data_IF_611981076018
#
_entry.id   IF_611981076018
#
_cell.length_a   1.000
_cell.length_b   1.000
_cell.length_c   1.000
_cell.angle_alpha   90.00
_cell.angle_beta   90.00
_cell.angle_gamma   90.00
#
_symmetry.space_group_name_H-M   'P 1'
#
loop_
_entity.id
_entity.type
_entity.pdbx_description
1 polymer ?
#
# COMPACT_ATOMS: atom_id res chain seq x y z
N UNK A 1 48.89 -64.34 -39.56
CA UNK A 1 49.93 -62.87 -39.68
C UNK A 1 48.51 -62.02 -39.13
N UNK A 2 48.45 -61.41 -38.56
CA UNK A 2 47.90 -60.13 -37.53
C UNK A 2 46.16 -59.58 -37.90
N UNK A 3 45.54 -59.33 -37.25
CA UNK A 3 45.61 -58.60 -36.01
C UNK A 3 44.63 -58.29 -35.24
N UNK A 4 44.30 -58.56 -34.09
CA UNK A 4 43.32 -57.69 -33.17
C UNK A 4 43.31 -56.53 -32.59
N UNK A 5 42.26 -56.03 -32.40
CA UNK A 5 42.16 -54.65 -31.78
C UNK A 5 40.94 -54.60 -30.91
N UNK A 6 41.34 -53.80 -29.71
CA UNK A 6 40.62 -53.98 -28.62
C UNK A 6 40.28 -52.37 -28.66
N UNK A 7 38.69 -52.28 -28.45
CA UNK A 7 38.23 -51.41 -28.71
C UNK A 7 37.72 -50.64 -27.15
N UNK A 8 38.44 -49.59 -26.66
CA UNK A 8 38.25 -49.00 -25.05
C UNK A 8 37.08 -48.37 -25.20
N UNK A 9 36.56 -48.95 -24.24
CA UNK A 9 35.03 -48.48 -24.23
C UNK A 9 35.56 -47.34 -22.71
N UNK A 10 34.94 -46.13 -23.25
CA UNK A 10 35.27 -44.78 -22.56
C UNK A 10 34.19 -44.76 -21.55
N UNK A 11 34.44 -44.39 -20.09
CA UNK A 11 33.66 -44.26 -19.10
C UNK A 11 33.11 -43.26 -19.24
N UNK A 12 31.33 -42.87 -19.30
CA UNK A 12 30.74 -41.51 -19.30
C UNK A 12 30.61 -41.49 -18.14
N UNK A 13 31.02 -40.39 -17.38
CA UNK A 13 31.32 -39.70 -16.13
C UNK A 13 30.07 -38.39 -16.04
N UNK A 14 28.83 -38.72 -15.46
CA UNK A 14 27.55 -38.14 -15.76
C UNK A 14 27.94 -37.10 -14.46
N UNK A 15 28.30 -35.60 -14.88
CA UNK A 15 28.54 -34.41 -13.97
C UNK A 15 27.30 -34.01 -13.32
N UNK A 16 26.43 -34.40 -12.86
CA UNK A 16 25.37 -33.26 -12.14
C UNK A 16 25.39 -32.35 -11.69
N UNK A 17 25.17 -31.41 -12.82
CA UNK A 17 25.03 -29.26 -12.32
C UNK A 17 24.36 -29.61 -11.21
N UNK A 18 24.56 -29.32 -10.29
CA UNK A 18 22.99 -28.42 -8.80
C UNK A 18 21.98 -27.88 -9.86
N UNK A 19 20.58 -28.43 -9.42
CA UNK A 19 19.88 -27.92 -9.97
C UNK A 19 19.36 -26.45 -8.55
N UNK A 20 20.00 -25.58 -8.74
CA UNK A 20 19.88 -24.49 -8.11
C UNK A 20 18.57 -24.31 -7.71
N UNK A 21 18.24 -24.48 -6.46
CA UNK A 21 16.89 -24.24 -6.02
C UNK A 21 16.32 -22.62 -6.05
N UNK A 22 15.24 -22.30 -6.69
CA UNK A 22 14.64 -21.58 -6.71
C UNK A 22 14.07 -21.06 -5.30
N UNK A 23 14.92 -20.13 -4.94
CA UNK A 23 14.82 -19.29 -3.39
C UNK A 23 13.62 -18.65 -3.59
N UNK A 24 12.72 -19.12 -2.76
CA UNK A 24 11.24 -18.59 -3.11
C UNK A 24 11.33 -17.36 -2.27
N UNK A 25 10.70 -16.54 -2.84
CA UNK A 25 10.62 -15.29 -1.73
C UNK A 25 10.21 -15.32 -0.77
N UNK A 26 10.75 -14.31 -0.01
CA UNK A 26 10.08 -14.28 1.45
C UNK A 26 8.58 -13.69 1.47
N UNK A 27 8.04 -14.33 2.48
CA UNK A 27 6.28 -13.60 2.33
C UNK A 27 6.50 -12.00 2.78
N UNK A 28 5.13 -11.28 2.16
CA UNK A 28 5.39 -9.99 2.71
C UNK A 28 5.20 -9.82 4.21
N UNK A 29 5.78 -8.93 4.74
CA UNK A 29 5.75 -8.55 6.00
C UNK A 29 4.69 -8.04 6.61
N UNK A 30 3.51 -8.38 6.73
CA UNK A 30 2.03 -8.24 6.67
C UNK A 30 1.85 -7.55 7.54
N UNK A 31 2.33 -7.76 8.67
CA UNK A 31 1.92 -7.63 10.24
C UNK A 31 2.59 -6.18 10.90
N UNK A 32 4.23 -6.00 10.39
CA UNK A 32 4.76 -5.10 10.50
C UNK A 32 4.40 -3.92 9.77
N UNK A 33 3.66 -4.03 8.60
CA UNK A 33 3.47 -3.11 7.44
C UNK A 33 1.86 -2.66 8.05
N UNK A 34 1.20 -3.46 7.83
CA UNK A 34 -0.56 -2.86 8.53
C UNK A 34 -0.27 -2.56 10.11
N UNK A 35 0.70 -3.23 10.65
CA UNK A 35 0.81 -2.07 12.36
C UNK A 35 1.17 -0.92 11.87
N UNK A 36 2.20 -0.79 11.26
CA UNK A 36 2.82 0.51 10.77
C UNK A 36 2.16 1.30 10.32
N UNK A 37 1.23 1.21 9.49
CA UNK A 37 0.13 1.70 8.76
C UNK A 37 -1.19 2.39 10.21
N UNK A 38 -1.30 1.30 10.80
CA UNK A 38 -2.12 1.49 11.74
C UNK A 38 -1.88 2.48 13.36
N UNK A 39 -1.12 2.37 13.17
CA UNK A 39 0.08 3.27 14.31
C UNK A 39 -0.18 4.71 13.48
N UNK A 40 0.13 4.96 12.51
CA UNK A 40 0.07 6.48 11.49
C UNK A 40 -1.13 6.68 11.54
N UNK A 41 -1.67 6.09 11.16
CA UNK A 41 -3.48 6.59 10.97
C UNK A 41 -4.52 6.31 12.20
N UNK A 42 -3.64 6.35 13.28
CA UNK A 42 -4.60 5.76 14.54
C UNK A 42 -5.66 6.55 14.89
N UNK A 43 -5.71 8.15 14.97
CA UNK A 43 -6.28 8.74 15.01
C UNK A 43 -6.20 10.50 14.06
N UNK A 44 -7.80 10.18 13.27
CA UNK A 44 -7.59 11.34 11.92
C UNK A 44 -8.32 12.42 12.42
N UNK A 45 -8.99 12.70 13.56
CA UNK A 45 -9.22 14.04 14.06
C UNK A 45 -9.25 15.39 13.82
N UNK A 46 -7.91 15.88 13.72
CA UNK A 46 -7.02 16.56 13.19
C UNK A 46 -5.84 16.48 12.17
N UNK A 47 -5.41 17.16 11.18
CA UNK A 47 -4.70 17.05 10.59
C UNK A 47 -3.18 17.37 11.03
N UNK A 48 -3.13 18.11 11.78
CA UNK A 48 -2.55 18.89 12.36
C UNK A 48 -1.73 18.14 13.06
N UNK A 49 -2.64 17.28 14.19
CA UNK A 49 -2.30 16.40 15.26
C UNK A 49 -1.98 14.89 14.74
N UNK A 50 -2.55 14.67 13.70
CA UNK A 50 -2.16 13.71 12.97
C UNK A 50 -0.82 13.69 12.27
N UNK A 51 -0.71 14.62 11.65
CA UNK A 51 1.04 14.52 11.10
C UNK A 51 2.15 14.77 12.36
N UNK A 52 1.72 15.49 13.34
CA UNK A 52 2.73 15.12 14.26
C UNK A 52 2.89 14.07 14.99
N UNK A 53 1.78 13.34 14.82
CA UNK A 53 1.79 11.53 15.55
C UNK A 53 2.95 11.39 14.22
N UNK A 54 2.48 11.45 13.28
CA UNK A 54 3.15 10.07 11.40
C UNK A 54 4.60 10.38 11.97
N UNK A 55 4.79 11.85 11.88
CA UNK A 55 6.47 12.22 12.56
C UNK A 55 7.21 11.45 13.72
N UNK A 56 6.21 11.90 14.94
CA UNK A 56 6.46 10.88 15.97
C UNK A 56 7.13 9.06 16.40
N UNK A 57 6.19 8.89 15.20
CA UNK A 57 6.13 7.35 14.44
C UNK A 57 7.18 7.11 13.69
N UNK A 58 8.02 8.05 13.76
CA UNK A 58 8.91 8.09 12.94
C UNK A 58 9.18 7.99 11.39
N UNK A 59 8.05 8.55 11.22
CA UNK A 59 7.89 8.62 9.23
C UNK A 59 8.36 10.06 9.20
N UNK A 60 9.11 10.03 8.37
CA UNK A 60 9.74 11.19 7.64
C UNK A 60 9.30 12.08 6.54
N UNK A 61 8.70 13.36 6.87
CA UNK A 61 8.18 14.17 5.95
C UNK A 61 9.03 14.80 4.84
N UNK A 62 8.20 14.29 3.42
CA UNK A 62 8.82 14.59 2.30
C UNK A 62 8.98 16.27 1.91
N UNK A 63 10.39 16.91 1.35
CA UNK A 63 10.08 18.16 1.31
C UNK A 63 9.29 18.38 0.17
N UNK A 64 9.41 17.76 -0.98
CA UNK A 64 8.61 17.73 -1.81
C UNK A 64 7.74 16.69 -2.18
N UNK A 65 6.28 16.80 -1.90
CA UNK A 65 5.01 15.83 -1.77
C UNK A 65 4.95 14.93 -3.12
N UNK A 66 5.67 15.81 -4.53
CA UNK A 66 5.26 15.66 -5.98
C UNK A 66 6.65 14.87 -6.30
N UNK A 67 7.87 14.68 -5.78
CA UNK A 67 8.93 13.84 -6.03
C UNK A 67 9.26 12.48 -5.10
N UNK A 68 8.01 11.97 -4.81
CA UNK A 68 8.42 10.91 -4.25
C UNK A 68 7.65 9.32 -5.23
N UNK A 69 7.65 8.23 -4.71
CA UNK A 69 7.13 6.83 -5.44
C UNK A 69 5.38 7.37 -5.82
N UNK A 70 4.66 7.98 -4.88
CA UNK A 70 3.51 8.72 -4.45
C UNK A 70 3.19 9.66 -5.65
N UNK A 71 3.84 10.48 -6.13
CA UNK A 71 3.89 11.89 -6.52
C UNK A 71 2.69 12.19 -7.42
N UNK A 72 2.99 11.25 -8.35
CA UNK A 72 1.43 11.21 -9.53
C UNK A 72 0.52 11.17 -8.95
N UNK A 73 0.22 10.36 -8.06
CA UNK A 73 -1.25 9.83 -7.74
C UNK A 73 -1.81 11.30 -6.65
N UNK A 74 -0.89 11.63 -5.88
CA UNK A 74 -0.95 12.57 -4.94
C UNK A 74 -1.22 13.93 -6.01
N UNK A 75 -0.65 14.28 -7.16
CA UNK A 75 -1.08 15.25 -7.84
C UNK A 75 -2.28 14.94 -8.66
N UNK A 76 -2.40 14.22 -9.16
CA UNK A 76 -4.10 13.64 -9.62
C UNK A 76 -5.09 13.87 -8.52
N UNK A 77 -4.70 13.29 -7.35
CA UNK A 77 -5.98 13.45 -6.28
C UNK A 77 -6.18 14.92 -5.87
N UNK A 78 -4.98 15.27 -5.91
CA UNK A 78 -5.31 17.23 -5.72
C UNK A 78 -6.02 17.87 -6.61
N UNK A 79 -5.33 17.66 -7.89
CA UNK A 79 -5.85 18.07 -8.80
C UNK A 79 -7.81 17.86 -9.25
N UNK A 80 -8.29 15.93 -9.00
CA UNK A 80 -9.16 16.06 -8.71
C UNK A 80 -10.41 16.46 -7.78
N UNK A 81 -9.57 16.80 -6.62
CA UNK A 81 -10.14 17.31 -5.66
C UNK A 81 -10.91 18.59 -5.65
N UNK A 82 -10.06 19.36 -6.22
CA UNK A 82 -9.83 21.21 -6.33
C UNK A 82 -10.92 20.80 -7.45
N UNK A 83 -11.09 20.29 -8.67
CA UNK A 83 -11.58 20.84 -9.59
C UNK A 83 -13.29 20.39 -8.97
N UNK A 84 -13.62 19.29 -7.85
CA UNK A 84 -14.76 19.50 -7.33
C UNK A 84 -15.49 19.99 -6.84
N UNK A 85 -14.30 21.18 -5.96
CA UNK A 85 -14.75 22.33 -5.45
C UNK A 85 -15.38 23.41 -6.07
N UNK A 86 -14.69 23.56 -7.47
CA UNK A 86 -15.18 24.32 -8.49
C UNK A 86 -16.47 25.29 -8.52
N UNK A 87 -17.22 23.95 -8.47
CA UNK A 87 -18.72 24.03 -8.33
C UNK A 87 -19.54 23.87 -6.90
N UNK A 88 -18.64 24.20 -5.88
CA UNK A 88 -19.47 23.82 -4.49
C UNK A 88 -19.09 25.03 -3.21
N UNK A 89 -19.86 24.87 -2.50
CA UNK A 89 -18.60 25.70 -1.21
C UNK A 89 -17.88 24.49 0.01
N UNK A 90 -16.79 24.48 -0.36
CA UNK A 90 -15.66 23.89 0.35
C UNK A 90 -14.40 24.63 0.19
N UNK A 91 -13.19 23.48 1.00
CA UNK A 91 -12.20 23.70 0.63
C UNK A 91 -11.01 22.60 0.45
N UNK A 92 -10.18 22.45 -0.16
CA UNK A 92 -9.78 21.30 0.04
C UNK A 92 -8.15 22.10 0.90
N UNK A 93 -7.56 21.58 1.76
CA UNK A 93 -6.25 21.67 2.62
C UNK A 93 -5.21 22.30 1.85
N UNK A 94 -4.20 23.46 2.00
CA UNK A 94 -2.45 23.83 1.19
C UNK A 94 -2.22 22.72 1.15
N UNK A 95 -2.69 21.18 0.10
CA UNK A 95 -2.05 20.79 -0.38
C UNK A 95 -2.15 19.07 0.49
N UNK A 96 -1.64 18.00 0.06
CA UNK A 96 -1.35 16.90 0.48
C UNK A 96 -0.55 16.56 1.73
N UNK A 97 0.31 16.37 2.42
CA UNK A 97 1.28 15.64 3.77
C UNK A 97 2.13 14.46 2.69
N UNK A 98 2.53 14.35 2.50
CA UNK A 98 3.49 12.72 2.24
C UNK A 98 4.47 12.70 3.36
N UNK A 99 4.90 11.47 3.79
CA UNK A 99 5.89 11.15 4.66
C UNK A 99 6.83 9.79 4.27
N UNK A 100 7.87 9.62 4.43
CA UNK A 100 8.43 8.27 3.78
C UNK A 100 8.58 7.04 5.30
N UNK A 101 9.09 5.55 4.91
CA UNK A 101 9.26 5.29 6.25
C UNK A 101 10.10 3.95 5.94
N UNK A 102 11.04 3.38 5.73
CA UNK A 102 11.11 1.33 6.11
C UNK A 102 10.97 0.67 6.85
N UNK A 103 9.87 -0.03 6.67
CA UNK A 103 9.68 -1.25 7.43
C UNK A 103 10.04 -2.72 6.91
N UNK A 104 10.44 -3.46 8.06
CA UNK A 104 10.45 -4.47 7.71
C UNK A 104 11.38 -4.80 6.29
N UNK A 105 12.00 -3.93 5.95
CA UNK A 105 12.35 -4.21 4.03
C UNK A 105 11.60 -2.92 3.20
N UNK A 106 10.52 -2.76 3.22
CA UNK A 106 9.48 -2.69 2.74
C UNK A 106 9.78 -0.97 2.56
N UNK A 107 9.68 -0.07 1.42
CA UNK A 107 9.60 1.21 1.30
C UNK A 107 8.73 2.14 1.48
N UNK A 108 7.87 2.68 2.43
CA UNK A 108 6.31 2.87 2.36
C UNK A 108 6.09 4.69 2.47
N UNK A 109 5.55 4.95 1.67
CA UNK A 109 4.92 6.26 1.32
C UNK A 109 3.19 6.59 2.08
N UNK A 110 3.31 7.49 2.79
CA UNK A 110 2.05 7.55 3.23
C UNK A 110 1.69 8.74 3.11
N UNK A 111 0.20 9.24 2.66
CA UNK A 111 -0.46 10.32 2.23
C UNK A 111 -1.33 10.53 2.98
N UNK A 112 -1.44 12.22 3.81
CA UNK A 112 -2.33 12.59 4.59
C UNK A 112 -2.82 13.32 3.81
N UNK A 113 -4.25 13.47 4.06
CA UNK A 113 -5.29 14.48 3.14
C UNK A 113 -6.87 14.40 4.15
N UNK A 114 -7.08 16.08 3.16
CA UNK A 114 -8.02 16.44 4.08
C UNK A 114 -8.83 17.25 3.42
N UNK A 115 -10.63 17.07 3.20
CA UNK A 115 -11.55 17.31 2.10
C UNK A 115 -12.37 18.20 3.26
N UNK A 116 -12.99 19.45 3.34
CA UNK A 116 -14.13 20.19 3.82
C UNK A 116 -14.89 20.53 2.64
N UNK A 117 -15.90 20.11 2.86
CA UNK A 117 -17.06 20.34 1.91
C UNK A 117 -18.69 20.41 2.59
N UNK A 118 -19.33 21.77 2.65
CA UNK A 118 -21.11 21.56 3.40
C UNK A 118 -21.16 21.31 4.89
N UNK A 119 -19.61 22.30 5.45
CA UNK A 119 -19.75 21.20 6.86
C UNK A 119 -19.52 19.91 7.49
N UNK A 120 -18.94 19.34 6.53
CA UNK A 120 -18.33 18.09 6.60
C UNK A 120 -16.64 17.94 6.11
N UNK A 121 -16.10 17.42 7.32
CA UNK A 121 -14.93 17.08 6.80
C UNK A 121 -14.73 15.85 7.03
N UNK A 122 -13.84 14.79 5.93
CA UNK A 122 -13.07 14.01 5.61
C UNK A 122 -11.81 13.80 5.64
N UNK A 123 -10.86 13.19 6.57
CA UNK A 123 -9.70 12.91 6.87
C UNK A 123 -9.19 11.28 6.05
N UNK A 124 -8.28 11.71 5.43
CA UNK A 124 -8.04 10.31 5.12
C UNK A 124 -6.23 10.13 4.92
N UNK A 125 -5.86 9.16 5.49
CA UNK A 125 -4.27 8.40 5.56
C UNK A 125 -4.18 7.31 4.52
N UNK A 126 -3.65 7.33 3.56
CA UNK A 126 -3.19 5.95 2.74
C UNK A 126 -1.62 5.68 3.10
N UNK A 127 -1.15 4.70 3.28
CA UNK A 127 -0.16 4.14 3.09
C UNK A 127 -0.01 3.47 1.90
N UNK A 128 1.00 3.69 1.13
CA UNK A 128 1.34 2.78 -0.14
C UNK A 128 2.57 2.14 -0.19
N UNK A 129 3.30 1.19 -0.68
CA UNK A 129 4.38 0.17 -1.09
C UNK A 129 3.97 -0.10 -2.58
N UNK A 130 4.81 0.88 -3.14
CA UNK A 130 4.57 1.31 -4.89
C UNK A 130 5.68 0.15 -5.74
N UNK A 131 4.71 -0.48 -5.89
CA UNK A 131 5.41 -1.63 -7.15
C UNK A 131 5.47 -2.99 -6.38
N UNK A 132 5.54 -3.07 -5.23
CA UNK A 132 5.17 -4.37 -4.56
C UNK A 132 4.87 -5.33 -5.37
N UNK A 133 5.17 -6.67 -5.23
CA UNK A 133 4.76 -7.47 -6.44
C UNK A 133 3.93 -8.64 -5.50
N UNK A 134 4.01 -8.85 -3.97
CA UNK A 134 3.07 -9.81 -3.05
C UNK A 134 2.01 -9.21 -2.36
N UNK A 135 1.18 -10.34 -2.46
CA UNK A 135 -0.33 -9.70 -2.31
C UNK A 135 -0.64 -9.63 -0.81
N UNK A 136 -1.22 -9.22 -0.03
CA UNK A 136 -1.77 -9.44 1.42
C UNK A 136 -2.51 -10.15 1.22
N UNK A 137 -2.77 -11.45 1.51
CA UNK A 137 -3.60 -12.48 1.61
C UNK A 137 -4.97 -12.34 2.74
N UNK A 138 -5.95 -12.36 2.18
CA UNK A 138 -7.04 -12.45 3.71
C UNK A 138 -7.40 -12.92 4.92
N UNK A 139 -6.54 -14.06 4.73
CA UNK A 139 -6.33 -14.90 6.19
C UNK A 139 -5.69 -14.04 7.22
N UNK A 140 -4.75 -13.49 6.63
CA UNK A 140 -3.37 -12.35 6.82
C UNK A 140 -3.86 -11.37 7.35
N UNK A 141 -4.54 -10.68 6.27
CA UNK A 141 -4.89 -9.48 7.04
C UNK A 141 -6.02 -9.44 8.21
N UNK A 142 -7.17 -10.35 8.39
CA UNK A 142 -7.86 -10.66 9.09
C UNK A 142 -7.31 -11.26 10.40
N UNK A 143 -6.43 -12.27 10.12
CA UNK A 143 -5.93 -12.53 11.74
C UNK A 143 -5.12 -11.47 12.09
N UNK A 144 -4.52 -10.28 11.80
CA UNK A 144 -3.99 -9.20 11.80
C UNK A 144 -5.36 -7.92 12.84
N UNK A 145 -6.35 -7.64 11.70
CA UNK A 145 -7.26 -6.89 12.14
C UNK A 145 -7.69 -7.52 13.46
N UNK A 146 -8.05 -8.95 13.67
CA UNK A 146 -8.92 -9.51 15.12
C UNK A 146 -10.06 -9.43 14.30
N UNK A 147 -10.44 -9.63 13.21
CA UNK A 147 -11.91 -9.85 12.34
C UNK A 147 -11.98 -9.86 11.00
N UNK A 148 -12.52 -10.90 10.82
CA UNK A 148 -13.02 -10.71 9.43
C UNK A 148 -13.25 -9.41 8.17
N UNK A 149 -12.80 -9.16 7.29
CA UNK A 149 -13.85 -7.83 6.67
C UNK A 149 -15.11 -7.92 6.11
N UNK A 150 -15.80 -6.87 6.51
CA UNK A 150 -17.40 -6.43 5.73
C UNK A 150 -17.21 -7.35 4.30
N UNK A 151 -16.51 -6.76 3.48
CA UNK A 151 -16.36 -6.99 2.43
C UNK A 151 -15.35 -7.44 1.75
N UNK A 152 -15.11 -8.16 0.55
CA UNK A 152 -13.77 -8.79 -0.50
C UNK A 152 -14.17 -8.65 -1.55
N UNK A 153 -12.50 -8.31 -2.45
CA UNK A 153 -13.34 -8.85 -3.49
C UNK A 153 -11.83 -9.18 -3.80
N UNK A 154 -11.59 -10.39 -4.79
CA UNK A 154 -10.50 -11.11 -5.04
C UNK A 154 -10.18 -11.21 -6.54
N UNK A 155 -9.99 -10.17 -7.30
CA UNK A 155 -10.28 -10.36 -8.83
C UNK A 155 -8.40 -10.40 -9.08
N UNK A 156 -7.99 -10.65 -10.77
CA UNK A 156 -7.08 -10.80 -11.32
C UNK A 156 -6.52 -9.30 -11.42
N UNK A 157 -7.06 -8.14 -11.74
CA UNK A 157 -6.97 -6.58 -11.46
C UNK A 157 -7.18 -6.24 -10.40
N UNK A 158 -7.53 -6.47 -9.10
CA UNK A 158 -7.47 -6.04 -7.41
C UNK A 158 -7.96 -7.13 -6.45
N UNK A 159 -7.45 -6.53 -5.55
CA UNK A 159 -7.66 -7.32 -4.16
C UNK A 159 -7.82 -6.07 -3.49
N UNK A 160 -9.20 -6.53 -2.83
CA UNK A 160 -9.74 -5.24 -1.70
C UNK A 160 -9.93 -6.46 -0.62
N UNK A 161 -10.04 -5.72 0.70
CA UNK A 161 -10.49 -5.92 1.67
C UNK A 161 -11.19 -4.87 2.42
N UNK A 162 -12.30 -4.76 3.33
CA UNK A 162 -12.42 -3.13 3.71
C UNK A 162 -13.29 -3.22 5.12
N UNK A 163 -13.20 -3.23 6.05
CA UNK A 163 -13.86 -3.25 7.11
C UNK A 163 -14.72 -1.79 7.53
N UNK A 164 -15.66 -1.80 8.55
CA UNK A 164 -16.63 -0.75 8.35
C UNK A 164 -17.34 -1.19 9.48
N UNK A 165 -17.78 -0.37 10.79
CA UNK A 165 -16.61 0.81 11.08
C UNK A 165 -15.01 0.22 10.45
N UNK A 166 -14.19 1.11 10.73
CA UNK A 166 -12.59 0.86 10.44
C UNK A 166 -11.62 0.17 12.12
N UNK A 167 -10.61 0.39 11.98
CA UNK A 167 -10.26 -0.22 12.91
C UNK A 167 -9.56 -0.30 13.94
N UNK A 168 -9.87 1.58 14.24
CA UNK A 168 -9.56 2.45 15.05
C UNK A 168 -10.72 3.73 15.85
N UNK A 169 -11.15 4.10 17.15
CA UNK A 169 -12.32 4.71 17.60
C UNK A 169 -12.48 5.79 16.40
N UNK A 170 -13.32 6.34 15.71
CA UNK A 170 -13.61 7.40 14.88
C UNK A 170 -13.50 7.17 13.32
N UNK A 171 -12.91 5.88 12.99
CA UNK A 171 -12.60 5.53 11.81
C UNK A 171 -14.03 5.13 11.05
N UNK A 172 -14.62 5.70 9.61
CA UNK A 172 -15.89 5.38 8.77
C UNK A 172 -15.10 3.83 8.04
N UNK A 173 -13.84 3.77 8.01
CA UNK A 173 -13.48 2.62 6.82
C UNK A 173 -11.85 2.52 7.23
N UNK A 174 -11.29 1.16 6.87
CA UNK A 174 -9.90 0.81 7.04
C UNK A 174 -10.36 -0.18 5.90
N UNK A 175 -9.04 -0.02 4.40
CA UNK A 175 -9.04 -1.06 3.01
C UNK A 175 -7.48 -1.45 3.05
N UNK A 176 -7.41 -2.88 2.58
CA UNK A 176 -6.26 -2.81 2.14
C UNK A 176 -6.02 -3.52 0.34
N UNK A 177 -5.78 -3.03 -0.13
CA UNK A 177 -5.50 -2.86 -1.68
C UNK A 177 -4.19 -3.46 -2.25
N UNK A 178 -4.78 -4.02 -3.64
CA UNK A 178 -3.17 -4.76 -4.11
C UNK A 178 -3.56 -4.69 -5.66
N UNK A 179 -2.81 -3.98 -6.09
CA UNK A 179 -2.88 -3.93 -7.68
C UNK A 179 -2.14 -3.99 -8.53
N UNK A 180 -1.99 -5.70 -8.97
CA UNK A 180 -0.79 -5.60 -9.96
C UNK A 180 -0.42 -4.99 -10.99
N UNK A 181 1.15 -4.56 -11.18
CA UNK A 181 1.44 -3.98 -12.18
C UNK A 181 1.05 -4.01 -13.92
N UNK A 182 0.39 -5.12 -14.23
CA UNK A 182 -0.43 -5.03 -15.59
C UNK A 182 -2.02 -4.41 -15.14
N UNK A 183 -2.32 -4.12 -14.18
CA UNK A 183 -3.89 -4.15 -13.89
C UNK A 183 -4.31 -2.69 -14.96
N UNK A 184 -5.65 -3.05 -15.63
CA UNK A 184 -6.17 -2.18 -16.17
C UNK A 184 -6.86 -0.52 -15.25
N UNK A 185 -6.68 -1.01 -13.86
CA UNK A 185 -6.89 0.15 -12.85
C UNK A 185 -6.11 0.86 -12.69
N UNK A 186 -4.35 0.88 -13.20
CA UNK A 186 -3.27 1.91 -12.56
C UNK A 186 -3.86 3.21 -13.54
N UNK A 187 -3.97 3.06 -14.38
CA UNK A 187 -4.61 4.10 -15.19
C UNK A 187 -5.65 5.29 -14.07
N UNK A 188 -6.42 4.29 -13.58
CA UNK A 188 -7.57 5.24 -12.75
C UNK A 188 -6.52 5.62 -10.86
N UNK A 189 -6.05 4.72 -10.22
CA UNK A 189 -5.59 4.57 -9.29
C UNK A 189 -3.82 4.91 -9.28
N UNK A 190 -3.39 5.13 -10.42
CA UNK A 190 -1.85 5.75 -10.26
C UNK A 190 -0.82 5.07 -9.67
N UNK A 191 -1.28 3.60 -9.42
CA UNK A 191 0.30 3.41 -8.26
C UNK A 191 -0.27 1.68 -9.40
N UNK A 192 0.60 0.91 -9.40
CA UNK A 192 0.28 -0.67 -8.75
C UNK A 192 1.49 -1.11 -7.16
N UNK A 193 0.87 -2.01 -6.74
CA UNK A 193 1.56 -3.00 -5.32
C UNK A 193 0.51 -2.43 -4.41
N UNK A 194 0.49 -2.26 -3.37
CA UNK A 194 -0.08 -2.33 -1.96
C UNK A 194 -0.76 -0.70 -1.70
N UNK A 195 -1.91 -0.48 -1.36
CA UNK A 195 -2.47 0.59 -0.72
C UNK A 195 -3.34 0.16 0.52
N UNK A 196 -2.70 0.58 1.98
CA UNK A 196 -3.62 0.67 3.06
C UNK A 196 -4.44 1.95 3.14
N UNK A 197 -5.61 2.08 3.52
CA UNK A 197 -6.50 3.31 3.80
C UNK A 197 -7.09 3.45 4.74
N UNK A 198 -7.33 4.24 5.64
CA UNK A 198 -8.26 4.82 6.50
C UNK A 198 -8.88 6.30 6.49
N UNK A 199 -10.08 6.01 6.55
CA UNK A 199 -10.64 7.38 6.44
C UNK A 199 -11.54 7.61 7.82
N UNK A 200 -11.41 9.08 8.40
CA UNK A 200 -12.74 9.49 9.31
C UNK A 200 -13.14 10.70 8.39
N UNK A 201 -14.36 10.09 8.79
CA UNK A 201 -15.86 11.91 8.56
C UNK A 201 -16.28 12.40 9.67
N UNK A 202 -15.86 13.29 9.96
CA UNK A 202 -16.70 14.43 10.99
C UNK A 202 -17.20 15.76 10.54
N UNK A 203 -18.77 15.85 11.21
CA UNK A 203 -19.42 16.80 10.81
C UNK A 203 -18.52 18.25 11.77
N UNK A 204 -18.19 19.45 11.15
CA UNK A 204 -18.07 20.71 11.88
C UNK A 204 -19.26 21.28 12.64
N UNK A 205 -19.09 21.69 13.73
CA UNK A 205 -20.02 22.61 14.22
C UNK A 205 -19.82 24.01 13.26
N UNK A 206 -21.13 24.25 12.93
CA UNK A 206 -21.69 25.40 12.70
C UNK A 206 -21.24 26.72 13.48
#
# INVERSE_FOLDING_TARGET
MHRLLPFCLAGLACTGAPVAAAEQAAPYPTAQVLGAARDACSDLSSREAAAARIAASGWSKAADPYATPVGELVRFGYEAGRKMLENGSGTVDSGPLVFSRQVAGESLNLVLSSVVMDGVSVMGCRTYDVGETRRIGKDAASAWAGREPDQSVDQAELVKYTWEPGLQPGQDSFEVFYVPAGSPLIAMVKFPGIAIKADQVSVLPR
#
